data_IF_980342964922
#
_entry.id   IF_980342964922
#
_cell.length_a   1.000
_cell.length_b   1.000
_cell.length_c   1.000
_cell.angle_alpha   90.00
_cell.angle_beta   90.00
_cell.angle_gamma   90.00
#
_symmetry.space_group_name_H-M   'P 1'
#
loop_
_entity.id
_entity.type
_entity.pdbx_description
1 polymer ?
#
# COMPACT_ATOMS: atom_id res chain seq x y z
N UNK A 1 -9.95 2.89 -22.56
CA UNK A 1 -8.86 4.17 -21.77
C UNK A 1 -7.50 3.95 -21.79
N UNK A 2 -6.85 4.13 -22.24
CA UNK A 2 -4.86 3.58 -21.68
C UNK A 2 -4.53 3.74 -20.54
N UNK A 3 -5.61 4.18 -19.12
CA UNK A 3 -4.91 4.42 -17.74
C UNK A 3 -6.39 3.61 -17.14
N UNK A 4 -6.62 2.80 -17.48
CA UNK A 4 -8.32 1.80 -16.81
C UNK A 4 -7.43 0.76 -15.81
N UNK A 5 -6.57 0.75 -15.29
CA UNK A 5 -6.32 -0.40 -14.44
C UNK A 5 -5.32 0.58 -12.82
N UNK A 6 -5.85 -0.33 -12.58
CA UNK A 6 -5.63 0.35 -11.02
C UNK A 6 -4.35 0.55 -10.57
N UNK A 7 -3.41 -0.19 -11.31
CA UNK A 7 -1.71 -0.33 -10.91
C UNK A 7 -0.91 1.14 -11.40
N UNK A 8 -1.97 1.41 -12.89
CA UNK A 8 -1.52 2.36 -13.96
C UNK A 8 -1.72 3.79 -13.12
N UNK A 9 -3.02 4.34 -11.94
CA UNK A 9 -3.58 4.90 -11.09
C UNK A 9 -2.75 5.46 -9.98
N UNK A 10 -2.13 3.92 -9.29
CA UNK A 10 -1.66 4.18 -8.51
C UNK A 10 0.21 4.63 -8.62
N UNK A 11 0.87 3.85 -9.45
CA UNK A 11 1.58 4.56 -10.26
C UNK A 11 1.66 6.31 -10.59
N UNK A 12 1.10 6.72 -10.79
CA UNK A 12 0.62 8.52 -11.18
C UNK A 12 0.29 8.77 -9.70
N UNK A 13 -0.28 8.26 -8.93
CA UNK A 13 -0.28 8.80 -7.17
C UNK A 13 0.79 8.90 -6.90
N UNK A 14 1.89 7.70 -7.04
CA UNK A 14 2.83 7.77 -6.17
C UNK A 14 4.05 8.30 -7.40
N UNK A 15 3.96 8.69 -8.55
CA UNK A 15 4.30 9.63 -8.99
C UNK A 15 4.23 11.28 -8.81
N UNK A 16 3.43 11.73 -8.61
CA UNK A 16 3.30 13.21 -7.85
C UNK A 16 3.38 13.42 -6.26
N UNK A 17 3.51 12.32 -5.98
CA UNK A 17 3.90 12.47 -4.47
C UNK A 17 5.22 12.41 -4.51
N UNK A 18 6.16 11.69 -4.86
CA UNK A 18 6.98 11.46 -5.57
C UNK A 18 7.96 13.01 -5.90
N UNK A 19 7.74 13.44 -6.84
CA UNK A 19 7.45 14.95 -7.23
C UNK A 19 8.08 16.02 -6.14
N UNK A 20 6.51 15.81 -4.98
CA UNK A 20 6.82 16.50 -4.03
C UNK A 20 7.65 15.74 -2.76
N UNK A 21 8.08 14.44 -2.85
CA UNK A 21 9.07 14.24 -2.10
C UNK A 21 10.82 14.95 -1.92
N UNK A 22 10.56 14.77 -3.56
CA UNK A 22 12.00 15.22 -4.03
C UNK A 22 12.26 16.62 -3.81
N UNK A 23 13.58 16.98 -3.13
CA UNK A 23 14.17 18.40 -3.50
C UNK A 23 14.23 18.78 -4.34
N UNK A 24 13.50 19.98 -4.77
CA UNK A 24 13.64 20.67 -5.87
C UNK A 24 15.22 21.20 -6.20
N UNK A 25 16.02 21.51 -5.15
CA UNK A 25 16.91 22.42 -5.04
C UNK A 25 18.53 21.80 -4.24
N UNK A 26 18.33 20.43 -4.22
CA UNK A 26 19.44 19.69 -3.39
C UNK A 26 19.54 18.62 -3.78
N UNK A 27 21.11 18.59 -4.12
CA UNK A 27 21.48 16.80 -4.20
C UNK A 27 22.27 15.85 -3.21
N UNK A 28 21.94 17.08 -1.70
CA UNK A 28 22.50 16.11 -0.37
C UNK A 28 20.68 14.66 -0.46
N UNK A 29 21.38 13.21 -0.66
CA UNK A 29 20.70 12.49 0.03
C UNK A 29 20.25 12.93 1.51
N UNK A 30 21.31 13.23 2.51
CA UNK A 30 21.00 12.90 3.74
C UNK A 30 19.46 14.08 4.32
N UNK A 31 19.03 14.95 3.75
CA UNK A 31 18.00 15.66 4.27
C UNK A 31 16.61 14.94 3.63
N UNK A 32 16.56 13.72 2.89
CA UNK A 32 15.68 13.04 1.68
C UNK A 32 14.89 11.81 2.84
N UNK A 33 15.84 11.15 3.27
CA UNK A 33 15.29 10.17 4.16
C UNK A 33 14.66 10.09 5.69
N UNK A 34 14.99 11.91 5.54
CA UNK A 34 14.64 11.80 6.78
C UNK A 34 12.86 11.46 7.30
N UNK A 35 12.63 10.96 8.09
CA UNK A 35 10.65 10.77 8.24
C UNK A 35 10.06 12.30 8.86
N UNK A 36 11.05 13.10 9.51
CA UNK A 36 10.48 14.53 9.33
C UNK A 36 10.23 15.19 8.37
N UNK A 37 10.94 14.90 7.02
CA UNK A 37 10.12 15.31 5.64
C UNK A 37 8.71 15.02 5.82
N UNK A 38 7.64 16.21 5.41
CA UNK A 38 6.06 16.47 5.43
C UNK A 38 6.06 15.14 4.58
N UNK A 39 6.52 14.92 3.30
CA UNK A 39 5.79 13.64 2.15
C UNK A 39 6.20 12.77 2.31
N UNK A 40 6.65 12.10 3.71
CA UNK A 40 7.14 10.65 3.62
C UNK A 40 5.49 10.25 4.21
N UNK A 41 4.59 11.23 4.61
CA UNK A 41 3.28 11.00 5.47
C UNK A 41 2.52 10.32 4.42
N UNK A 42 2.07 11.50 3.38
CA UNK A 42 1.33 10.95 2.30
C UNK A 42 1.98 9.80 1.44
N UNK A 43 3.05 9.80 1.43
CA UNK A 43 3.61 8.41 1.01
C UNK A 43 2.90 7.26 1.49
N UNK A 44 3.02 7.12 2.81
CA UNK A 44 2.87 6.38 3.66
C UNK A 44 1.38 6.18 3.40
N UNK A 45 0.02 6.91 3.56
CA UNK A 45 -1.19 6.98 3.29
C UNK A 45 -1.50 6.36 2.07
N UNK A 46 -1.01 6.86 1.21
CA UNK A 46 -1.17 6.34 -0.28
C UNK A 46 -0.97 4.51 -0.20
N UNK A 47 0.08 4.50 0.39
CA UNK A 47 0.52 3.06 1.19
C UNK A 47 -0.84 2.10 1.68
N UNK A 48 -1.36 3.23 2.11
CA UNK A 48 -2.46 2.42 3.43
C UNK A 48 -3.54 2.06 2.63
N UNK A 49 -4.08 3.34 2.28
CA UNK A 49 -4.93 3.36 0.99
C UNK A 49 -5.21 2.31 -0.05
N UNK A 50 -3.74 2.15 -0.78
CA UNK A 50 -3.53 1.10 -1.51
C UNK A 50 -3.85 -0.52 -1.18
N UNK A 51 -3.75 -1.18 0.41
CA UNK A 51 -4.04 -2.03 0.64
C UNK A 51 -5.23 -2.42 1.40
N UNK A 52 -5.64 -1.48 1.71
CA UNK A 52 -6.68 -0.81 2.23
C UNK A 52 -8.04 -1.43 1.74
N UNK A 53 -8.25 -0.30 0.27
CA UNK A 53 -8.64 -0.51 -0.88
C UNK A 53 -8.53 -1.91 -1.94
N UNK A 54 -7.77 -2.78 -1.64
CA UNK A 54 -7.30 -4.01 -1.77
C UNK A 54 -8.01 -5.00 -1.21
N UNK A 55 -8.16 -5.09 0.15
CA UNK A 55 -8.94 -5.75 1.10
C UNK A 55 -10.36 -5.34 1.20
N UNK A 56 -10.56 -4.47 1.32
CA UNK A 56 -12.19 -3.78 1.06
C UNK A 56 -12.75 -4.18 0.00
N UNK A 57 -12.60 -4.57 -1.02
CA UNK A 57 -13.28 -4.41 -2.68
C UNK A 57 -13.30 -6.59 -2.14
N UNK A 58 -12.45 -6.89 -1.66
CA UNK A 58 -12.43 -8.26 -1.17
C UNK A 58 -13.90 -8.71 -0.70
N UNK A 59 -13.90 -7.78 0.31
CA UNK A 59 -14.72 -8.31 1.35
C UNK A 59 -16.10 -7.75 0.81
N UNK A 60 -16.20 -6.74 0.32
CA UNK A 60 -17.65 -6.35 -0.51
C UNK A 60 -17.99 -6.77 -1.72
N UNK A 61 -16.99 -7.39 -2.26
CA UNK A 61 -17.13 -8.73 -3.55
C UNK A 61 -18.40 -9.52 -2.95
N UNK A 62 -19.08 -10.01 -3.60
CA UNK A 62 -20.33 -10.68 -3.43
C UNK A 62 -19.73 -11.94 -3.97
N UNK A 63 -18.72 -12.62 -3.89
CA UNK A 63 -18.16 -13.60 -3.77
C UNK A 63 -17.93 -14.63 -2.94
N UNK A 64 -18.73 -15.81 -2.87
CA UNK A 64 -18.45 -16.61 -1.88
C UNK A 64 -17.06 -17.48 -1.44
N UNK A 65 -16.29 -16.95 -2.11
CA UNK A 65 -14.77 -17.90 -2.42
C UNK A 65 -14.22 -17.15 -1.14
N UNK A 66 -14.20 -15.71 -1.46
CA UNK A 66 -13.81 -14.52 -0.25
C UNK A 66 -14.47 -14.79 1.12
N UNK A 67 -15.91 -14.99 1.08
CA UNK A 67 -16.61 -15.16 2.33
C UNK A 67 -16.18 -16.08 2.84
N UNK A 68 -16.05 -17.45 2.44
CA UNK A 68 -16.04 -18.90 2.86
C UNK A 68 -14.15 -18.86 3.10
N UNK A 69 -13.00 -18.06 2.89
CA UNK A 69 -11.75 -18.12 3.10
C UNK A 69 -11.24 -19.10 2.05
N UNK A 70 -11.89 -19.40 1.16
CA UNK A 70 -11.54 -20.48 0.08
C UNK A 70 -10.96 -19.84 -1.03
N UNK A 71 -10.61 -18.68 -1.31
CA UNK A 71 -10.30 -17.88 -2.43
C UNK A 71 -8.97 -18.42 -3.36
N UNK A 72 -8.26 -18.86 -2.08
CA UNK A 72 -6.67 -19.22 -2.42
C UNK A 72 -6.72 -20.35 -3.19
N UNK A 73 -7.92 -21.26 -3.34
CA UNK A 73 -7.64 -22.39 -3.82
C UNK A 73 -7.86 -22.56 -5.04
N UNK A 74 -8.77 -21.58 -5.39
CA UNK A 74 -8.36 -20.64 -6.90
C UNK A 74 -7.85 -20.49 -7.32
N UNK A 75 -7.18 -19.17 -6.93
CA UNK A 75 -6.31 -18.53 -6.95
C UNK A 75 -4.76 -18.57 -7.77
N UNK A 76 -4.14 -19.58 -7.40
CA UNK A 76 -3.16 -19.99 -7.82
C UNK A 76 -3.42 -20.86 -9.32
N UNK A 77 -4.52 -21.18 -9.27
CA UNK A 77 -4.87 -21.73 -10.87
C UNK A 77 -5.22 -21.01 -12.11
N UNK A 78 -5.99 -19.76 -11.30
CA UNK A 78 -6.55 -19.20 -12.22
C UNK A 78 -6.08 -17.53 -12.77
N UNK A 79 -4.44 -17.77 -11.98
CA UNK A 79 -3.84 -16.41 -12.61
C UNK A 79 -3.07 -16.38 -13.94
N UNK A 80 -3.23 -14.90 -14.71
CA UNK A 80 -3.34 -14.96 -16.18
C UNK A 80 -1.61 -16.24 -16.75
N UNK A 81 -0.87 -15.68 -15.98
CA UNK A 81 0.32 -16.87 -16.33
C UNK A 81 0.85 -17.10 -14.68
N UNK A 82 0.71 -18.59 -14.50
CA UNK A 82 0.73 -19.40 -13.88
C UNK A 82 2.42 -19.84 -13.25
N UNK A 83 2.68 -19.37 -12.30
CA UNK A 83 4.48 -19.59 -12.18
C UNK A 83 4.59 -20.75 -11.58
N UNK A 84 5.73 -21.67 -11.62
CA UNK A 84 5.71 -23.21 -11.02
C UNK A 84 5.68 -22.29 -9.59
N UNK A 85 5.80 -22.10 -8.92
CA UNK A 85 5.10 -21.79 -7.60
C UNK A 85 3.84 -21.59 -7.28
N UNK A 86 2.91 -20.89 -8.21
CA UNK A 86 1.63 -21.00 -7.54
C UNK A 86 1.29 -22.58 -8.07
N UNK A 87 2.15 -23.02 -9.17
CA UNK A 87 1.23 -24.60 -8.81
C UNK A 87 2.01 -25.12 -7.39
N UNK A 88 2.45 -25.08 -7.08
CA UNK A 88 3.35 -25.42 -5.61
C UNK A 88 2.24 -25.47 -5.01
N UNK A 89 1.99 -23.64 -4.58
CA UNK A 89 1.49 -23.58 -3.65
C UNK A 89 -0.40 -24.08 -3.48
N UNK A 90 -1.03 -23.81 -5.09
CA UNK A 90 -1.92 -24.60 -5.07
C UNK A 90 -2.19 -26.09 -4.35
N UNK A 91 -1.04 -27.00 -4.54
CA UNK A 91 -1.36 -28.12 -4.06
C UNK A 91 -1.68 -28.10 -2.43
N UNK A 92 -0.92 -27.30 -1.77
CA UNK A 92 -1.04 -27.28 -0.49
C UNK A 92 -2.79 -27.98 0.11
N UNK A 93 -2.83 -27.85 1.35
CA UNK A 93 -3.80 -28.35 1.98
C UNK A 93 -5.35 -27.71 2.01
N UNK A 94 -6.72 -27.62 2.19
CA UNK A 94 -7.55 -26.66 1.60
C UNK A 94 -7.21 -25.65 2.72
N UNK A 95 -6.86 -26.53 4.65
CA UNK A 95 -6.77 -25.53 5.53
C UNK A 95 -6.01 -24.87 5.61
N UNK A 96 -4.43 -24.75 5.12
CA UNK A 96 -3.14 -24.04 4.85
C UNK A 96 -3.55 -22.80 3.92
N UNK A 97 -4.56 -23.04 2.46
CA UNK A 97 -4.89 -21.81 1.68
C UNK A 97 -5.91 -21.05 2.61
N UNK A 98 -6.94 -21.93 3.19
CA UNK A 98 -7.84 -20.80 4.09
C UNK A 98 -7.12 -20.20 5.38
N UNK A 99 -6.37 -20.42 6.12
CA UNK A 99 -5.62 -19.73 6.95
C UNK A 99 -4.52 -18.24 6.06
N UNK A 100 -4.13 -19.30 5.08
CA UNK A 100 -3.26 -18.30 4.27
C UNK A 100 -4.45 -17.09 3.67
N UNK A 101 -5.41 -17.28 3.33
CA UNK A 101 -6.60 -15.97 2.91
C UNK A 101 -6.96 -15.11 4.32
N UNK A 102 -7.67 -15.96 5.39
CA UNK A 102 -7.36 -14.88 6.99
C UNK A 102 -6.22 -13.75 7.00
N UNK A 103 -5.42 -14.73 7.09
CA UNK A 103 -3.94 -14.07 7.44
C UNK A 103 -3.77 -12.63 6.01
N UNK A 104 -3.96 -12.89 4.85
CA UNK A 104 -3.95 -12.00 3.86
C UNK A 104 -4.95 -11.04 3.95
N UNK A 105 -5.92 -11.15 4.30
CA UNK A 105 -7.02 -10.16 4.83
C UNK A 105 -6.46 -9.08 6.40
N UNK A 106 -5.87 -9.92 7.48
CA UNK A 106 -5.10 -9.55 8.42
C UNK A 106 -3.98 -8.26 7.94
N UNK A 107 -3.51 -8.85 6.75
CA UNK A 107 -2.22 -7.66 6.20
C UNK A 107 -2.52 -6.81 5.51
N UNK A 108 -3.73 -7.25 4.45
CA UNK A 108 -4.16 -5.69 3.65
C UNK A 108 -5.32 -5.00 4.60
N UNK A 109 -6.15 -5.36 5.64
CA UNK A 109 -7.04 -4.27 6.26
C UNK A 109 -6.58 -4.10 7.95
N UNK A 110 -5.95 -4.77 8.24
CA UNK A 110 -4.90 -4.20 9.57
C UNK A 110 -3.79 -3.59 9.70
N UNK A 111 -2.38 -4.45 9.25
CA UNK A 111 -1.29 -3.74 9.44
C UNK A 111 -0.87 -3.01 8.56
N UNK A 112 -1.58 -2.56 7.65
CA UNK A 112 -1.70 -1.34 6.83
C UNK A 112 -1.65 0.19 7.75
N UNK A 113 -2.10 -0.05 8.66
CA UNK A 113 -2.29 1.39 9.60
C UNK A 113 -1.11 1.08 10.41
N UNK A 114 0.06 0.42 10.56
CA UNK A 114 0.77 0.50 11.43
C UNK A 114 1.96 1.59 11.07
N UNK A 115 1.71 1.70 9.42
CA UNK A 115 3.11 2.37 8.32
C UNK A 115 2.56 4.04 9.20
N UNK A 116 1.37 4.35 9.68
CA UNK A 116 1.21 5.67 9.78
C UNK A 116 1.48 5.70 11.10
N UNK A 117 1.88 4.82 12.12
CA UNK A 117 1.85 4.89 13.28
C UNK A 117 3.03 6.29 13.81
N UNK A 118 2.86 7.12 14.72
CA UNK A 118 3.86 8.22 14.93
C UNK A 118 5.73 7.29 15.72
N UNK A 119 5.60 6.10 16.11
CA UNK A 119 6.53 5.26 16.91
C UNK A 119 7.14 4.42 15.55
N UNK A 120 8.44 4.74 15.32
CA UNK A 120 9.29 4.16 14.35
C UNK A 120 8.94 2.24 14.17
N UNK A 121 9.23 2.03 15.49
CA UNK A 121 8.82 0.80 15.94
C UNK A 121 7.82 -0.05 14.81
N UNK A 122 7.14 0.74 15.77
CA UNK A 122 5.77 -0.04 15.17
C UNK A 122 5.49 0.29 13.61
N UNK A 123 6.27 1.34 13.19
CA UNK A 123 6.01 1.66 11.28
C UNK A 123 6.83 0.23 10.62
N UNK A 124 8.50 -0.03 11.42
CA UNK A 124 9.19 -1.03 10.54
C UNK A 124 8.53 -2.39 11.25
N UNK A 125 7.76 -2.67 12.14
CA UNK A 125 6.41 -3.64 12.61
C UNK A 125 5.80 -3.72 11.05
N UNK A 126 4.96 -2.79 10.60
CA UNK A 126 3.70 -2.88 9.97
C UNK A 126 4.64 -3.29 8.44
N UNK A 127 6.21 -2.74 8.29
CA UNK A 127 6.91 -2.73 6.84
C UNK A 127 7.50 -4.34 7.27
N UNK A 128 7.55 -4.62 7.98
CA UNK A 128 8.05 -6.26 8.06
C UNK A 128 6.81 -7.54 7.97
N UNK A 129 5.38 -6.74 8.14
CA UNK A 129 4.20 -7.67 8.07
C UNK A 129 3.70 -7.23 6.48
N UNK A 130 3.89 -6.32 6.00
CA UNK A 130 3.41 -5.87 4.66
C UNK A 130 4.78 -6.60 3.48
N UNK A 131 5.92 -6.43 3.77
CA UNK A 131 7.02 -6.80 2.78
C UNK A 131 6.73 -8.62 2.73
N UNK A 132 6.62 -9.70 3.36
CA UNK A 132 6.67 -11.04 2.90
C UNK A 132 5.25 -10.75 1.90
N UNK A 133 4.27 -10.27 2.88
CA UNK A 133 3.04 -10.42 1.59
C UNK A 133 3.67 -10.07 0.00
N UNK A 134 4.10 -8.85 -0.12
CA UNK A 134 3.95 -8.70 -1.75
C UNK A 134 5.58 -9.41 -1.98
N UNK A 135 6.09 -9.95 -1.28
CA UNK A 135 7.22 -10.94 -1.78
C UNK A 135 6.67 -12.34 -2.25
N UNK A 136 5.56 -12.92 -1.55
CA UNK A 136 4.63 -14.17 -2.16
C UNK A 136 3.94 -13.44 -2.86
N UNK A 137 3.45 -12.53 -3.29
CA UNK A 137 2.43 -12.50 -4.44
C UNK A 137 3.43 -12.21 -5.71
N UNK A 138 4.63 -11.55 -5.56
CA UNK A 138 5.82 -11.79 -6.85
C UNK A 138 5.86 -12.79 -6.83
N UNK A 139 6.30 -13.54 -5.81
CA UNK A 139 6.93 -15.13 -6.36
C UNK A 139 5.90 -16.22 -6.42
N UNK A 140 4.43 -16.14 -5.98
CA UNK A 140 3.78 -16.99 -7.24
C UNK A 140 2.80 -16.52 -8.23
N UNK A 141 2.60 -15.17 -8.16
CA UNK A 141 2.22 -14.39 -9.38
C UNK A 141 3.08 -13.45 -10.65
N UNK A 142 2.85 -13.88 -11.55
CA UNK A 142 3.39 -12.51 -12.72
C UNK A 142 3.20 -11.27 -13.00
N UNK A 143 3.10 -10.40 -11.97
CA UNK A 143 2.64 -9.13 -11.59
C UNK A 143 3.51 -8.22 -12.09
N UNK A 144 4.86 -8.46 -12.65
CA UNK A 144 5.60 -7.78 -13.27
C UNK A 144 6.24 -6.63 -12.66
N UNK A 145 6.75 -5.47 -12.73
CA UNK A 145 6.72 -4.45 -12.05
C UNK A 145 6.08 -3.91 -10.62
N UNK A 146 5.08 -3.83 -10.47
CA UNK A 146 4.28 -3.85 -9.59
C UNK A 146 4.48 -3.86 -8.51
N UNK A 147 4.76 -5.71 -7.54
CA UNK A 147 5.10 -5.75 -6.24
C UNK A 147 6.45 -4.78 -6.30
N UNK A 148 7.55 -4.88 -7.08
CA UNK A 148 8.69 -4.20 -6.85
C UNK A 148 8.61 -2.44 -6.39
N UNK A 149 7.42 -1.80 -7.12
CA UNK A 149 6.81 -0.31 -7.07
C UNK A 149 6.66 -0.81 -5.60
N UNK A 150 5.42 -1.52 -5.21
CA UNK A 150 5.05 -2.03 -3.60
C UNK A 150 6.17 -1.99 -2.69
N UNK A 151 6.98 -2.59 -3.04
CA UNK A 151 7.91 -2.90 -1.89
C UNK A 151 8.76 -1.53 -1.35
N UNK A 152 8.98 -0.61 -3.02
CA UNK A 152 9.85 0.42 -2.67
C UNK A 152 9.08 1.41 -2.19
N UNK A 153 7.96 1.10 -2.11
CA UNK A 153 6.93 2.55 -1.51
C UNK A 153 7.12 2.60 0.37
N UNK A 154 7.60 0.88 0.77
CA UNK A 154 7.50 0.87 2.05
C UNK A 154 9.01 1.10 2.58
N UNK A 155 9.70 1.80 1.73
CA UNK A 155 10.99 2.52 1.99
C UNK A 155 10.89 4.27 3.14
N UNK A 156 9.77 4.91 3.09
CA UNK A 156 9.60 5.79 3.74
C UNK A 156 8.98 5.87 4.74
N UNK A 157 8.56 4.54 4.88
CA UNK A 157 8.61 3.88 6.70
C UNK A 157 8.90 3.50 6.87
N UNK A 158 10.08 2.26 6.69
CA UNK A 158 10.80 1.63 7.20
C UNK A 158 12.20 2.88 7.81
N UNK A 159 12.57 3.90 6.96
CA UNK A 159 13.69 4.90 7.52
C UNK A 159 12.59 5.75 8.48
N UNK A 160 13.72 5.24 9.63
CA UNK A 160 13.69 6.46 11.21
C UNK A 160 14.13 7.35 11.30
N UNK A 161 14.09 7.99 11.72
CA UNK A 161 14.60 9.50 12.44
C UNK A 161 15.54 9.01 12.96
N UNK A 162 16.95 9.91 12.19
CA UNK A 162 18.04 9.58 13.16
C UNK A 162 18.29 10.81 14.47
N UNK A 163 17.15 11.30 14.54
CA UNK A 163 17.03 12.25 15.87
C UNK A 163 15.22 12.25 16.17
N UNK A 164 15.11 12.24 17.63
CA UNK A 164 13.56 12.44 18.31
C UNK A 164 12.68 12.67 17.34
N UNK A 165 12.00 11.47 17.11
CA UNK A 165 10.64 11.50 15.94
C UNK A 165 9.59 12.13 16.84
N UNK A 166 9.54 12.31 18.10
CA UNK A 166 8.25 12.84 18.86
C UNK A 166 8.37 14.14 18.52
N UNK A 167 9.86 14.95 18.88
CA UNK A 167 10.26 15.95 18.69
C UNK A 167 10.40 16.62 17.17
N UNK A 168 10.14 15.83 16.39
CA UNK A 168 9.98 16.71 14.78
C UNK A 168 9.05 16.46 14.27
N UNK A 169 7.79 15.86 14.74
CA UNK A 169 6.65 15.97 13.71
C UNK A 169 5.99 17.62 14.97
N UNK A 170 6.71 17.19 16.63
CA UNK A 170 6.00 18.77 17.21
C UNK A 170 6.10 20.06 16.30
N UNK A 171 7.72 19.74 16.46
CA UNK A 171 8.44 20.45 15.32
C UNK A 171 8.26 21.34 14.15
N UNK A 172 8.05 20.26 13.05
CA UNK A 172 7.38 20.22 11.78
C UNK A 172 5.91 21.18 12.23
N UNK A 173 5.03 20.77 12.94
CA UNK A 173 3.77 21.06 12.98
C UNK A 173 3.40 22.00 13.88
N UNK A 174 4.35 22.55 14.13
CA UNK A 174 4.83 24.22 14.82
C UNK A 174 5.25 25.33 14.00
N UNK A 175 6.33 24.93 13.33
CA UNK A 175 7.10 25.46 12.41
C UNK A 175 6.87 26.86 11.22
N UNK A 176 5.20 25.77 10.49
CA UNK A 176 5.23 26.06 9.01
C UNK A 176 3.29 25.91 8.83
N UNK A 177 2.95 26.67 9.47
CA UNK A 177 0.87 26.87 9.59
C UNK A 177 0.51 26.89 7.88
N UNK A 178 1.20 27.63 7.22
CA UNK A 178 0.54 27.62 5.44
C UNK A 178 1.34 26.06 4.28
N UNK A 179 2.46 26.05 4.87
CA UNK A 179 2.77 24.48 4.26
C UNK A 179 1.86 23.25 4.29
N UNK A 180 1.21 23.15 5.79
CA UNK A 180 0.59 21.92 6.10
C UNK A 180 -0.83 21.94 5.57
N UNK A 181 -1.57 23.21 5.55
CA UNK A 181 -3.01 23.06 4.32
C UNK A 181 -2.70 22.88 2.94
N UNK A 182 -1.23 22.80 2.54
CA UNK A 182 -0.99 22.80 1.22
C UNK A 182 -0.67 21.18 1.22
N UNK A 183 -0.41 20.46 2.38
CA UNK A 183 0.38 19.06 2.63
C UNK A 183 -0.99 18.63 2.47
N UNK A 184 -1.74 18.80 3.58
CA UNK A 184 -3.28 17.89 3.77
C UNK A 184 -4.13 18.67 2.60
N UNK A 185 -4.09 19.81 1.97
CA UNK A 185 -5.26 19.85 0.93
C UNK A 185 -5.00 19.27 -0.25
N UNK A 186 -3.72 18.98 -0.31
CA UNK A 186 -3.12 18.05 -1.68
C UNK A 186 -3.14 16.26 -1.55
N UNK A 187 -3.08 16.16 0.04
CA UNK A 187 -3.42 14.90 0.23
C UNK A 187 -5.22 14.68 0.39
N UNK A 188 -6.20 15.51 0.65
CA UNK A 188 -7.61 15.31 0.57
C UNK A 188 -7.62 15.55 -1.18
N UNK A 189 -7.41 16.18 -2.07
CA UNK A 189 -7.13 16.12 -3.22
C UNK A 189 -6.76 14.72 -3.72
N UNK A 190 -5.40 13.88 -3.37
CA UNK A 190 -5.05 12.95 -4.26
C UNK A 190 -6.11 11.72 -3.77
N UNK A 191 -6.68 11.71 -2.48
CA UNK A 191 -7.73 10.97 -2.07
C UNK A 191 -9.37 11.08 -2.48
N UNK A 192 -9.39 11.83 -2.88
CA UNK A 192 -10.56 12.48 -3.45
C UNK A 192 -10.95 12.55 -4.93
N UNK A 193 -9.62 12.38 -5.71
CA UNK A 193 -9.20 12.66 -6.89
C UNK A 193 -9.58 11.31 -7.38
N UNK A 194 -8.77 10.17 -6.23
CA UNK A 194 -9.12 8.47 -6.63
C UNK A 194 -10.16 7.81 -6.06
N UNK A 195 -10.45 8.40 -5.04
CA UNK A 195 -12.23 8.58 -5.10
C UNK A 195 -13.22 8.24 -6.05
N UNK A 196 -12.69 9.63 -6.96
CA UNK A 196 -13.45 10.01 -8.01
C UNK A 196 -13.20 8.56 -9.47
N UNK A 197 -11.91 9.09 -9.16
CA UNK A 197 -11.23 7.98 -10.87
C UNK A 197 -11.60 6.21 -10.46
N UNK A 198 -11.89 5.87 -9.03
CA UNK A 198 -12.48 4.44 -8.62
C UNK A 198 -13.93 5.21 -8.31
N UNK A 199 -14.60 4.91 -9.06
CA UNK A 199 -16.11 5.11 -8.44
C UNK A 199 -15.69 3.42 -7.67
N UNK A 200 -15.87 3.05 -6.27
CA UNK A 200 -16.43 1.96 -6.13
C UNK A 200 -17.85 2.42 -5.92
N UNK A 201 -18.09 1.09 -7.38
CA UNK A 201 -19.52 1.03 -7.86
C UNK A 201 -19.45 -0.47 -7.24
N UNK A 202 -19.91 -0.41 -5.82
CA UNK A 202 -20.91 -0.81 -4.94
C UNK A 202 -22.57 -1.08 -5.56
N UNK A 203 -22.57 -0.79 -6.96
CA UNK A 203 -23.89 -0.52 -7.37
C UNK A 203 -24.21 -0.91 -8.76
N UNK A 204 -23.32 -1.71 -9.47
CA UNK A 204 -23.02 -1.92 -10.23
C UNK A 204 -22.87 -3.95 -10.58
N UNK A 205 -24.35 -4.79 -9.89
CA UNK A 205 -23.85 -6.10 -10.32
C UNK A 205 -23.64 -6.83 -11.40
N UNK A 206 -21.87 -7.19 -11.82
CA UNK A 206 -21.69 -7.79 -12.98
C UNK A 206 -22.68 -8.61 -13.13
N UNK A 207 -23.70 -7.86 -14.85
CA UNK A 207 -24.61 -8.82 -15.56
C UNK A 207 -23.98 -9.83 -16.12
#
# INVERSE_FOLDING_TARGET
>A
TWLGFQWDIFLLETGAASILYAPFFTLSARGQLSNGHPMAWPLRALWVKFMVMSGVVKVTADCPTWQSLTALEYHFASTCLPTRQAWAFHSFPPLLLRLGTAIMFLVELVAPWFLLAPITAMRRVGVLIQLPLQILIQYTGNYNWFNLHTCILLLPAWAGDFDDEANAWERWWRRRGCKRAACFSTLVALVHASTQLFPLSLTTPYK
#
